data_IF_422806177942
#
_entry.id   IF_422806177942
#
_cell.length_a   1.000
_cell.length_b   1.000
_cell.length_c   1.000
_cell.angle_alpha   90.00
_cell.angle_beta   90.00
_cell.angle_gamma   90.00
#
_symmetry.space_group_name_H-M   'P 1'
#
loop_
_entity.id
_entity.type
_entity.pdbx_description
1 polymer ?
#
# COMPACT_ATOMS: atom_id res chain seq x y z
N UNK A 1 30.41 -36.10 58.59
CA UNK A 1 31.11 -34.44 58.19
C UNK A 1 32.17 -34.41 59.15
N UNK A 2 33.40 -34.66 58.41
CA UNK A 2 34.47 -34.15 59.54
C UNK A 2 35.05 -32.90 59.87
N UNK A 3 34.54 -32.75 61.67
CA UNK A 3 34.85 -31.09 61.57
C UNK A 3 36.17 -30.21 60.87
N UNK A 4 36.40 -29.61 60.25
CA UNK A 4 37.30 -28.82 59.81
C UNK A 4 38.08 -27.45 61.00
N UNK A 5 39.38 -28.84 61.36
CA UNK A 5 39.93 -28.60 62.62
C UNK A 5 41.35 -27.78 62.53
N UNK A 6 41.29 -27.69 60.67
CA UNK A 6 42.72 -26.79 60.83
C UNK A 6 42.33 -25.20 60.49
N UNK A 7 43.16 -24.47 61.43
CA UNK A 7 43.06 -22.93 60.99
C UNK A 7 42.68 -21.91 59.77
N UNK A 8 43.76 -22.43 59.00
CA UNK A 8 44.17 -22.34 57.45
C UNK A 8 43.07 -22.47 56.82
N UNK A 9 42.74 -23.91 56.62
CA UNK A 9 41.83 -24.77 56.11
C UNK A 9 40.17 -24.01 56.57
N UNK A 10 39.84 -23.57 57.99
CA UNK A 10 38.78 -22.87 58.36
C UNK A 10 38.76 -21.29 57.25
N UNK A 11 39.81 -20.42 57.89
CA UNK A 11 39.95 -19.58 57.29
C UNK A 11 39.57 -19.01 55.80
N UNK A 12 40.01 -20.16 55.00
CA UNK A 12 39.92 -20.30 53.62
C UNK A 12 38.65 -20.70 53.29
N UNK A 13 37.28 -21.21 54.40
CA UNK A 13 36.24 -21.51 53.97
C UNK A 13 35.64 -20.49 54.27
N UNK A 14 35.78 -19.74 55.49
CA UNK A 14 34.89 -18.85 55.99
C UNK A 14 35.08 -17.42 54.74
N UNK A 15 36.26 -17.33 54.02
CA UNK A 15 35.98 -16.30 52.86
C UNK A 15 35.68 -17.20 51.69
N UNK A 16 35.75 -18.08 51.67
CA UNK A 16 34.90 -18.74 50.15
C UNK A 16 33.33 -18.58 50.75
N UNK A 17 32.66 -18.51 51.86
CA UNK A 17 31.47 -18.64 52.45
C UNK A 17 31.39 -17.18 52.02
N UNK A 18 31.80 -15.89 52.61
CA UNK A 18 31.84 -15.07 52.75
C UNK A 18 31.39 -14.34 51.10
N UNK A 19 32.75 -14.92 50.33
CA UNK A 19 32.15 -14.72 48.58
C UNK A 19 31.63 -15.20 47.90
N UNK A 20 30.78 -16.10 48.91
CA UNK A 20 29.65 -16.92 48.26
C UNK A 20 28.30 -16.44 48.84
N UNK A 21 28.45 -15.50 50.44
CA UNK A 21 27.47 -15.83 51.21
C UNK A 21 26.56 -14.43 50.79
N UNK A 22 26.37 -13.62 50.24
CA UNK A 22 25.10 -12.64 49.75
C UNK A 22 24.42 -13.18 48.74
N UNK A 23 23.86 -14.69 49.19
CA UNK A 23 22.96 -15.07 48.17
C UNK A 23 21.87 -14.30 47.99
N UNK A 24 21.28 -13.68 49.03
CA UNK A 24 20.15 -13.04 48.83
C UNK A 24 20.36 -11.66 48.18
N UNK A 25 21.84 -10.70 48.28
CA UNK A 25 21.78 -10.59 46.86
C UNK A 25 22.05 -10.80 45.27
N UNK A 26 22.52 -11.76 45.56
CA UNK A 26 22.78 -12.47 43.86
C UNK A 26 21.33 -12.90 43.84
N UNK A 27 20.45 -13.46 44.33
CA UNK A 27 19.04 -13.53 43.97
C UNK A 27 18.34 -11.93 44.11
N UNK A 28 18.68 -11.08 44.96
CA UNK A 28 17.90 -10.11 44.57
C UNK A 28 18.66 -9.03 43.14
N UNK A 29 19.65 -9.34 42.84
CA UNK A 29 20.50 -8.59 41.09
C UNK A 29 19.85 -9.65 40.27
N UNK A 30 19.38 -11.47 40.31
CA UNK A 30 19.06 -11.75 39.38
C UNK A 30 17.64 -11.81 39.23
N UNK A 31 17.16 -11.26 39.92
CA UNK A 31 15.19 -10.97 39.84
C UNK A 31 15.03 -9.88 39.46
N UNK A 32 16.19 -8.84 39.96
CA UNK A 32 16.39 -7.33 38.82
C UNK A 32 16.01 -7.76 37.97
N UNK A 33 17.22 -8.53 37.24
CA UNK A 33 17.55 -8.52 35.74
C UNK A 33 17.00 -8.85 35.09
N UNK A 34 15.56 -9.95 35.81
CA UNK A 34 14.80 -10.41 35.01
C UNK A 34 13.73 -9.69 34.56
N UNK A 35 13.14 -8.53 35.82
CA UNK A 35 12.44 -8.27 35.33
C UNK A 35 12.57 -6.90 34.43
N UNK A 36 14.05 -6.35 34.71
CA UNK A 36 14.47 -5.87 33.54
C UNK A 36 14.59 -6.35 31.74
N UNK A 37 14.84 -7.50 31.89
CA UNK A 37 14.39 -7.65 30.29
C UNK A 37 13.11 -8.14 30.21
N UNK A 38 12.31 -9.06 31.52
CA UNK A 38 10.72 -9.19 30.91
C UNK A 38 9.76 -7.55 30.33
N UNK A 39 10.39 -6.03 31.16
CA UNK A 39 10.09 -4.98 30.86
C UNK A 39 10.69 -4.42 29.44
N UNK A 40 11.73 -5.12 28.98
CA UNK A 40 12.50 -4.77 28.08
C UNK A 40 12.11 -5.58 26.77
N UNK A 41 11.68 -7.18 26.77
CA UNK A 41 10.69 -7.67 25.68
C UNK A 41 9.29 -6.94 25.85
N UNK A 42 8.83 -7.04 27.25
CA UNK A 42 6.98 -6.34 26.94
C UNK A 42 7.06 -5.04 26.13
N UNK A 43 8.25 -4.12 26.36
CA UNK A 43 8.51 -2.80 25.40
C UNK A 43 8.80 -3.02 23.90
N UNK A 44 9.60 -4.10 23.99
CA UNK A 44 10.23 -4.66 22.40
C UNK A 44 8.61 -4.70 21.81
N UNK A 45 7.75 -6.09 22.30
CA UNK A 45 6.57 -6.59 21.76
C UNK A 45 5.48 -5.31 21.57
N UNK A 46 5.05 -4.61 22.08
CA UNK A 46 4.24 -3.51 21.83
C UNK A 46 4.94 -2.60 21.35
N UNK A 47 6.14 -2.00 21.13
CA UNK A 47 6.62 -1.35 19.71
C UNK A 47 6.41 -2.21 18.26
N UNK A 48 7.01 -3.44 18.40
CA UNK A 48 6.36 -4.01 17.25
C UNK A 48 5.14 -4.32 16.72
N UNK A 49 3.90 -4.46 17.48
CA UNK A 49 2.47 -4.16 17.48
C UNK A 49 2.31 -3.12 16.85
N UNK A 50 2.41 -2.48 17.21
CA UNK A 50 2.07 -0.42 16.96
C UNK A 50 2.98 -0.71 15.79
N UNK A 51 3.45 -0.92 15.44
CA UNK A 51 4.59 -0.76 14.11
C UNK A 51 3.80 -1.31 13.02
N UNK A 52 3.32 -2.99 13.22
CA UNK A 52 2.48 -3.57 12.36
C UNK A 52 1.22 -2.80 12.25
N UNK A 53 0.33 -2.64 13.24
CA UNK A 53 -0.83 -2.13 13.19
C UNK A 53 -0.84 -0.65 12.29
N UNK A 54 0.66 -0.22 12.74
CA UNK A 54 0.65 1.59 11.81
C UNK A 54 0.94 1.03 10.55
N UNK A 55 1.60 0.24 10.14
CA UNK A 55 1.85 -0.43 8.77
C UNK A 55 0.90 -0.93 7.88
N UNK A 56 -0.21 -1.79 8.83
CA UNK A 56 -0.97 -2.76 7.78
C UNK A 56 -2.37 -1.43 7.70
N UNK A 57 -2.67 -0.77 8.40
CA UNK A 57 -3.45 0.32 8.30
C UNK A 57 -3.20 1.77 7.34
N UNK A 58 -1.84 1.73 7.01
CA UNK A 58 -1.62 3.11 6.42
C UNK A 58 -1.47 2.38 4.98
N UNK A 59 -1.57 1.03 4.65
CA UNK A 59 -1.20 0.05 3.15
C UNK A 59 -2.71 0.35 2.84
N UNK A 60 -3.31 -0.36 3.55
CA UNK A 60 -5.27 -0.67 3.45
C UNK A 60 -5.80 1.04 3.02
N UNK A 61 -5.24 1.75 3.96
CA UNK A 61 -5.88 3.22 3.64
C UNK A 61 -5.73 3.71 2.22
N UNK A 62 -4.16 3.89 1.81
CA UNK A 62 -3.37 3.81 0.77
C UNK A 62 -4.10 2.78 -0.40
N UNK A 63 -4.27 2.07 -0.34
CA UNK A 63 -4.89 1.01 -1.74
C UNK A 63 -6.03 1.72 -1.49
N UNK A 64 -7.04 1.41 -0.65
CA UNK A 64 -8.38 1.78 -0.51
C UNK A 64 -8.42 3.49 -1.56
N UNK A 65 -7.79 4.53 -1.02
CA UNK A 65 -7.79 5.85 -1.63
C UNK A 65 -7.27 5.57 -3.16
N UNK A 66 -6.38 5.08 -3.25
CA UNK A 66 -5.96 5.17 -4.44
C UNK A 66 -6.69 4.41 -5.80
N UNK A 67 -7.45 3.32 -5.30
CA UNK A 67 -8.31 2.30 -5.96
C UNK A 67 -9.45 3.42 -6.20
N UNK A 68 -10.29 4.30 -5.61
CA UNK A 68 -11.17 5.16 -5.44
C UNK A 68 -10.83 6.07 -6.50
N UNK A 69 -9.32 6.88 -6.75
CA UNK A 69 -9.37 8.03 -6.99
C UNK A 69 -9.02 7.29 -8.69
N UNK A 70 -8.10 6.25 -9.01
CA UNK A 70 -7.94 5.53 -9.86
C UNK A 70 -9.23 5.21 -11.00
N UNK A 71 -10.05 4.84 -10.07
CA UNK A 71 -11.72 4.65 -10.52
C UNK A 71 -12.81 5.46 -11.15
N UNK A 72 -12.21 6.45 -10.00
CA UNK A 72 -13.26 8.06 -10.50
C UNK A 72 -12.45 8.58 -11.61
N UNK A 73 -11.13 8.51 -11.90
CA UNK A 73 -10.16 8.90 -13.16
C UNK A 73 -10.72 8.64 -14.03
N UNK A 74 -10.32 7.19 -14.18
CA UNK A 74 -10.54 6.42 -15.41
C UNK A 74 -11.90 6.29 -15.77
N UNK A 75 -13.25 6.15 -15.26
CA UNK A 75 -14.56 6.80 -15.27
C UNK A 75 -14.98 8.13 -15.97
N UNK A 76 -14.23 9.22 -15.70
CA UNK A 76 -14.56 10.42 -16.57
C UNK A 76 -13.73 10.31 -17.81
N UNK A 77 -12.65 9.76 -17.68
CA UNK A 77 -11.56 10.24 -18.99
C UNK A 77 -12.52 9.07 -20.11
N UNK A 78 -12.65 7.85 -19.62
CA UNK A 78 -13.83 6.60 -20.71
C UNK A 78 -14.68 7.51 -21.43
N UNK A 79 -15.55 7.79 -20.12
CA UNK A 79 -17.04 8.33 -20.44
C UNK A 79 -16.42 9.77 -21.32
N UNK A 80 -15.66 10.50 -21.22
CA UNK A 80 -15.33 11.34 -22.34
C UNK A 80 -14.99 11.43 -23.56
N UNK A 81 -13.97 10.09 -23.47
CA UNK A 81 -13.46 9.62 -24.79
C UNK A 81 -14.79 8.83 -25.68
N UNK A 82 -15.43 7.88 -25.03
CA UNK A 82 -16.55 7.62 -25.29
C UNK A 82 -18.06 7.75 -25.99
N UNK A 83 -17.79 9.78 -25.84
CA UNK A 83 -18.77 10.56 -26.18
C UNK A 83 -18.27 10.95 -27.35
N UNK A 84 -17.15 11.52 -27.47
CA UNK A 84 -16.08 12.33 -28.39
C UNK A 84 -16.53 11.02 -29.42
N UNK A 85 -16.09 9.79 -29.37
CA UNK A 85 -15.69 8.74 -30.30
C UNK A 85 -17.01 8.67 -30.57
N UNK A 86 -18.61 8.20 -29.94
CA UNK A 86 -20.19 7.86 -30.23
C UNK A 86 -20.15 8.99 -31.05
N UNK A 87 -20.01 10.73 -30.67
CA UNK A 87 -20.24 11.44 -31.54
C UNK A 87 -19.38 11.34 -32.99
N UNK A 88 -18.72 11.15 -33.01
CA UNK A 88 -18.06 11.18 -34.54
C UNK A 88 -18.61 9.67 -35.34
N UNK A 89 -18.86 9.31 -34.52
CA UNK A 89 -19.21 7.47 -35.23
C UNK A 89 -20.62 7.82 -36.38
N UNK A 90 -21.02 8.72 -35.19
CA UNK A 90 -22.88 9.45 -35.81
C UNK A 90 -22.76 10.39 -36.67
N UNK A 91 -21.49 11.52 -36.66
CA UNK A 91 -21.71 12.23 -37.44
C UNK A 91 -21.24 11.81 -39.29
N UNK A 92 -20.16 10.32 -38.85
CA UNK A 92 -20.05 9.72 -40.03
C UNK A 92 -21.03 8.62 -40.69
N UNK A 93 -21.70 8.14 -39.94
CA UNK A 93 -22.91 7.56 -40.27
C UNK A 93 -23.72 8.19 -41.11
N UNK A 94 -24.30 9.68 -39.95
CA UNK A 94 -25.08 10.20 -40.93
C UNK A 94 -24.59 10.70 -42.66
N UNK A 95 -23.31 11.00 -42.34
CA UNK A 95 -22.71 11.39 -44.32
C UNK A 95 -22.69 10.24 -44.78
N UNK A 96 -22.44 9.13 -44.72
CA UNK A 96 -22.76 7.71 -45.32
C UNK A 96 -24.46 7.77 -45.79
N UNK A 97 -25.25 7.70 -45.01
CA UNK A 97 -26.45 7.81 -45.28
C UNK A 97 -26.72 8.78 -45.89
N UNK A 98 -26.53 10.17 -45.74
CA UNK A 98 -26.94 11.24 -46.59
C UNK A 98 -26.19 10.86 -48.38
N UNK A 99 -24.85 10.48 -48.28
CA UNK A 99 -23.86 9.97 -49.44
C UNK A 99 -25.01 9.03 -50.42
N UNK A 100 -25.28 8.01 -49.84
CA UNK A 100 -26.00 7.06 -50.03
C UNK A 100 -27.62 7.42 -50.58
N UNK A 101 -28.13 8.03 -49.99
CA UNK A 101 -29.60 8.46 -50.20
C UNK A 101 -30.18 9.58 -50.80
N UNK A 102 -29.20 10.21 -50.91
CA UNK A 102 -29.16 11.73 -51.62
C UNK A 102 -27.99 12.47 -53.24
N UNK A 103 -28.13 12.68 -53.70
CA UNK A 103 -27.22 13.64 -54.48
C UNK A 103 -26.70 14.55 -54.01
N UNK A 104 -26.52 14.83 -52.83
CA UNK A 104 -25.71 16.39 -52.03
C UNK A 104 -23.95 16.13 -52.44
N UNK A 105 -23.44 17.59 -52.82
CA UNK A 105 -22.75 17.88 -52.99
C UNK A 105 -21.72 17.30 -51.56
N UNK A 106 -20.58 17.02 -51.71
CA UNK A 106 -19.50 16.78 -50.35
C UNK A 106 -19.35 18.31 -49.52
N UNK A 107 -19.72 19.45 -50.35
CA UNK A 107 -19.87 20.46 -49.14
C UNK A 107 -20.62 20.80 -48.26
N UNK A 108 -21.90 20.59 -49.00
CA UNK A 108 -23.65 20.33 -48.39
C UNK A 108 -23.48 19.41 -47.48
N UNK A 109 -22.75 18.25 -47.55
CA UNK A 109 -23.18 16.83 -46.79
C UNK A 109 -21.67 17.41 -45.18
N UNK A 110 -20.84 18.23 -45.58
CA UNK A 110 -19.75 18.70 -44.66
C UNK A 110 -20.14 19.56 -43.69
N UNK A 111 -21.15 20.68 -44.41
CA UNK A 111 -21.69 21.53 -43.88
C UNK A 111 -22.99 21.10 -42.92
N UNK A 112 -23.55 20.07 -43.35
CA UNK A 112 -24.78 19.31 -42.61
C UNK A 112 -24.36 18.62 -41.50
N UNK A 113 -23.00 18.32 -41.80
CA UNK A 113 -22.95 17.08 -40.76
C UNK A 113 -21.65 17.22 -39.93
N UNK A 114 -20.73 18.80 -40.15
CA UNK A 114 -19.88 19.50 -39.61
C UNK A 114 -18.41 18.44 -39.34
N UNK A 115 -18.88 17.71 -40.71
CA UNK A 115 -17.25 16.96 -40.69
C UNK A 115 -16.38 18.10 -42.03
N UNK A 116 -15.18 17.41 -41.90
CA UNK A 116 -14.08 18.15 -43.16
C UNK A 116 -14.75 17.84 -44.65
N UNK A 117 -14.46 18.75 -45.50
CA UNK A 117 -14.79 18.25 -47.01
C UNK A 117 -13.86 16.60 -47.34
N UNK A 118 -12.59 16.99 -46.86
CA UNK A 118 -11.89 15.79 -47.06
C UNK A 118 -12.36 14.82 -46.59
N UNK A 119 -12.97 14.83 -45.13
CA UNK A 119 -13.49 13.53 -44.20
C UNK A 119 -14.27 12.80 -45.42
N UNK A 120 -15.36 13.78 -46.11
CA UNK A 120 -16.78 13.41 -46.40
C UNK A 120 -16.31 12.98 -47.75
N UNK A 121 -15.62 13.33 -48.43
CA UNK A 121 -14.59 12.68 -50.07
C UNK A 121 -14.58 11.16 -49.65
N UNK A 122 -13.39 11.15 -48.67
CA UNK A 122 -12.59 9.77 -48.80
C UNK A 122 -14.14 8.83 -48.16
N UNK A 123 -14.85 9.27 -47.17
CA UNK A 123 -16.46 8.10 -47.04
C UNK A 123 -16.90 8.29 -48.42
N UNK A 124 -17.19 8.91 -49.58
CA UNK A 124 -17.81 9.02 -50.83
C UNK A 124 -16.56 7.74 -51.16
N UNK A 125 -15.46 7.81 -51.62
CA UNK A 125 -14.37 6.93 -52.21
C UNK A 125 -14.79 5.44 -51.62
N UNK A 126 -14.87 5.58 -50.29
CA UNK A 126 -14.81 4.27 -49.79
C UNK A 126 -16.18 3.74 -49.76
N UNK A 127 -17.07 3.83 -50.52
CA UNK A 127 -18.59 3.02 -50.40
C UNK A 127 -18.63 2.50 -52.41
#
# INVERSE_FOLDING_TARGET
MSAITDQPTRRAYDKLKTLSADEEARRLAFVRERALHDEAQFMLEARKEGLEIGVKKGLEKGRKKGRKEGRKKGRKEGRKEGRKEGRNDALHQTATNLIRDTELSDASIAAATGLDIGEVAALRDGV
#
